data_IF_861127425333
#
_entry.id   IF_861127425333
#
_cell.length_a   1.000
_cell.length_b   1.000
_cell.length_c   1.000
_cell.angle_alpha   90.00
_cell.angle_beta   90.00
_cell.angle_gamma   90.00
#
_symmetry.space_group_name_H-M   'P 1'
#
loop_
_entity.id
_entity.type
_entity.pdbx_description
1 polymer ?
#
# COMPACT_ATOMS: atom_id res chain seq x y z
N UNK A 1 14.07 -24.29 -4.00
CA UNK A 1 14.28 -25.53 -3.56
C UNK A 1 13.69 -25.19 -2.04
N UNK A 2 13.15 -26.14 -1.45
CA UNK A 2 13.27 -27.03 -0.32
C UNK A 2 13.61 -28.68 -0.28
N UNK A 3 14.44 -28.53 0.24
CA UNK A 3 15.13 -29.90 0.70
C UNK A 3 14.92 -30.99 1.47
N UNK A 4 14.61 -32.39 1.75
CA UNK A 4 14.70 -33.22 2.63
C UNK A 4 15.54 -33.06 3.85
N UNK A 5 16.28 -32.92 3.78
CA UNK A 5 17.74 -32.32 4.53
C UNK A 5 17.44 -30.82 5.18
N UNK A 6 16.34 -30.44 4.72
CA UNK A 6 15.91 -29.02 5.08
C UNK A 6 16.84 -27.68 4.99
N UNK A 7 17.23 -27.89 3.64
CA UNK A 7 18.00 -26.58 2.76
C UNK A 7 16.57 -25.89 2.50
N UNK A 8 17.22 -24.31 2.14
CA UNK A 8 16.18 -23.95 1.29
C UNK A 8 17.12 -23.01 0.57
N UNK A 9 16.90 -23.42 -0.70
CA UNK A 9 17.54 -22.52 -1.67
C UNK A 9 16.80 -21.85 -3.01
N UNK A 10 16.92 -20.58 -2.62
CA UNK A 10 16.25 -19.39 -3.65
C UNK A 10 17.36 -18.87 -4.48
N UNK A 11 17.16 -18.66 -5.71
CA UNK A 11 17.61 -18.16 -7.01
C UNK A 11 17.14 -17.33 -7.72
N UNK A 12 17.48 -16.26 -8.01
CA UNK A 12 17.39 -15.58 -9.77
C UNK A 12 16.84 -16.42 -10.92
N UNK A 13 17.34 -17.88 -10.87
CA UNK A 13 17.65 -18.65 -12.06
C UNK A 13 17.34 -20.02 -11.64
N UNK A 14 17.08 -21.42 -12.38
CA UNK A 14 16.97 -22.55 -11.83
C UNK A 14 18.60 -23.23 -12.41
N UNK A 15 18.92 -24.46 -11.60
CA UNK A 15 20.00 -25.00 -11.82
C UNK A 15 21.44 -24.14 -11.52
N UNK A 16 20.97 -22.99 -10.62
CA UNK A 16 22.49 -22.76 -9.86
C UNK A 16 23.71 -23.42 -8.74
N UNK A 17 22.37 -24.21 -8.20
CA UNK A 17 23.12 -25.34 -7.64
C UNK A 17 22.65 -26.74 -7.64
N UNK A 18 23.28 -27.77 -7.65
CA UNK A 18 23.30 -29.14 -8.34
C UNK A 18 22.43 -29.47 -7.24
N UNK A 19 21.13 -30.03 -6.95
CA UNK A 19 20.87 -30.84 -5.81
C UNK A 19 20.01 -32.09 -6.51
N UNK A 20 19.99 -33.32 -5.85
CA UNK A 20 19.38 -34.81 -6.35
C UNK A 20 18.29 -34.37 -6.71
N UNK A 21 17.54 -34.71 -7.41
CA UNK A 21 15.25 -34.23 -7.56
C UNK A 21 15.14 -35.14 -6.65
N UNK A 22 15.50 -36.50 -6.01
CA UNK A 22 15.20 -37.14 -4.59
C UNK A 22 15.56 -36.62 -3.27
N UNK A 23 16.03 -35.52 -3.52
CA UNK A 23 16.27 -34.79 -2.00
C UNK A 23 14.96 -33.52 -2.34
N UNK A 24 14.31 -33.50 -3.32
CA UNK A 24 13.57 -31.72 -3.45
C UNK A 24 12.22 -31.96 -2.68
N UNK A 25 11.78 -31.67 -2.37
CA UNK A 25 10.45 -31.41 -1.53
C UNK A 25 9.41 -30.92 -2.31
N UNK A 26 9.74 -29.79 -2.46
CA UNK A 26 9.48 -28.44 -2.83
C UNK A 26 9.98 -27.90 -4.06
N UNK A 27 9.37 -27.57 -5.32
CA UNK A 27 10.06 -26.78 -6.28
C UNK A 27 9.28 -25.52 -6.40
N UNK A 28 9.13 -24.13 -6.79
CA UNK A 28 8.17 -23.16 -7.07
C UNK A 28 9.25 -21.93 -7.02
N UNK A 29 8.10 -20.97 -7.75
CA UNK A 29 9.03 -19.30 -7.68
C UNK A 29 8.22 -18.99 -7.10
N UNK A 30 8.62 -17.58 -6.83
CA UNK A 30 7.91 -16.50 -6.34
C UNK A 30 7.52 -15.77 -7.56
N UNK A 31 5.81 -15.10 -7.09
CA UNK A 31 4.97 -14.85 -7.94
C UNK A 31 4.66 -12.87 -7.48
N UNK A 32 4.30 -12.24 -8.18
CA UNK A 32 4.41 -10.76 -7.45
C UNK A 32 3.50 -10.99 -6.23
N UNK A 33 3.93 -10.04 -5.31
CA UNK A 33 2.93 -9.73 -4.25
C UNK A 33 3.23 -11.00 -2.99
N UNK A 34 3.74 -11.89 -3.48
CA UNK A 34 4.07 -13.09 -2.45
C UNK A 34 5.68 -13.22 -1.67
N UNK A 35 5.45 -13.20 -0.55
CA UNK A 35 6.41 -12.82 0.58
C UNK A 35 6.90 -14.78 0.65
N UNK A 36 8.34 -14.83 0.44
CA UNK A 36 9.04 -16.00 1.06
C UNK A 36 9.74 -16.16 2.45
N UNK A 37 9.07 -16.62 3.53
CA UNK A 37 9.07 -16.57 4.59
C UNK A 37 9.94 -17.91 5.49
N UNK A 38 11.25 -17.75 6.20
CA UNK A 38 11.57 -18.67 6.69
C UNK A 38 12.00 -18.24 8.28
N UNK A 39 11.59 -19.24 9.34
CA UNK A 39 11.80 -19.11 10.18
C UNK A 39 13.28 -19.95 10.72
N UNK A 40 14.26 -19.37 11.14
CA UNK A 40 15.36 -20.38 11.30
C UNK A 40 15.31 -20.78 12.95
N UNK A 41 14.79 -20.51 13.54
CA UNK A 41 14.25 -20.75 15.05
C UNK A 41 13.68 -22.17 15.24
N UNK A 42 12.55 -22.12 14.63
CA UNK A 42 11.62 -23.48 14.48
C UNK A 42 11.96 -24.43 13.34
N UNK A 43 12.95 -23.64 12.37
CA UNK A 43 13.15 -24.61 11.04
C UNK A 43 11.83 -24.86 9.78
N UNK A 44 10.94 -23.80 9.90
CA UNK A 44 9.89 -23.62 9.20
C UNK A 44 9.49 -22.82 8.01
N UNK A 45 9.33 -23.15 7.12
CA UNK A 45 8.93 -22.70 5.75
C UNK A 45 7.50 -21.74 5.81
N UNK A 46 7.34 -20.81 6.24
CA UNK A 46 5.85 -20.34 6.23
C UNK A 46 5.15 -20.27 4.93
N UNK A 47 4.00 -20.38 4.59
CA UNK A 47 3.34 -19.64 3.58
C UNK A 47 2.64 -18.17 3.79
N UNK A 48 2.61 -17.28 2.46
CA UNK A 48 2.96 -16.43 2.43
C UNK A 48 1.48 -15.56 2.69
N UNK A 49 0.32 -16.36 2.81
CA UNK A 49 -1.17 -16.07 3.40
C UNK A 49 -1.10 -16.19 5.24
N UNK A 50 -0.55 -16.99 5.25
CA UNK A 50 -0.29 -17.63 6.75
C UNK A 50 0.26 -16.30 7.52
N UNK A 51 1.96 -15.46 7.08
CA UNK A 51 2.52 -14.67 7.58
C UNK A 51 1.99 -13.31 7.58
N UNK A 52 1.28 -13.37 6.37
CA UNK A 52 0.75 -11.99 5.89
C UNK A 52 -0.55 -11.68 7.21
N UNK A 53 -1.32 -12.48 7.20
CA UNK A 53 -2.63 -12.88 8.51
C UNK A 53 -2.41 -12.34 10.00
N UNK A 54 -0.57 -13.33 10.11
CA UNK A 54 0.20 -12.90 11.81
C UNK A 54 0.71 -11.62 11.54
N UNK A 55 0.97 -10.82 10.67
CA UNK A 55 1.59 -9.49 10.49
C UNK A 55 0.01 -8.36 10.71
N UNK A 56 -0.64 -8.29 9.76
CA UNK A 56 -1.57 -7.98 9.92
C UNK A 56 -2.52 -8.01 11.53
N UNK A 57 -2.59 -8.79 11.93
CA UNK A 57 -3.24 -9.06 13.43
C UNK A 57 -2.37 -8.34 14.44
N UNK A 58 -1.20 -8.18 13.92
CA UNK A 58 -0.52 -7.54 15.61
C UNK A 58 -0.79 -6.47 15.77
N UNK A 59 -1.57 -5.26 15.28
CA UNK A 59 -2.09 -4.18 15.49
C UNK A 59 -3.03 -3.82 14.77
N UNK A 60 -3.89 -3.10 15.66
CA UNK A 60 -5.64 -2.42 15.05
C UNK A 60 -5.34 -1.50 13.92
N UNK A 61 -4.97 -2.04 12.54
CA UNK A 61 -4.31 -1.26 11.72
C UNK A 61 -5.96 -0.80 10.82
N UNK A 62 -7.19 -1.50 10.97
CA UNK A 62 -8.68 -1.47 10.20
C UNK A 62 -9.14 -0.68 11.49
N UNK A 63 -8.85 -0.32 12.69
CA UNK A 63 -9.12 0.95 13.58
C UNK A 63 -8.89 2.59 13.32
N UNK A 64 -7.35 2.33 13.01
CA UNK A 64 -6.70 3.25 12.78
C UNK A 64 -7.52 4.02 10.96
N UNK A 65 -6.81 3.07 10.22
CA UNK A 65 -7.79 3.70 9.16
C UNK A 65 -9.01 4.27 9.52
N UNK A 66 -10.15 3.99 10.02
CA UNK A 66 -11.57 4.49 10.19
C UNK A 66 -11.35 5.47 11.07
N UNK A 67 -10.31 5.53 11.84
CA UNK A 67 -10.53 6.83 12.75
C UNK A 67 -9.54 8.07 12.28
N UNK A 68 -8.58 7.90 11.45
CA UNK A 68 -7.72 8.85 11.35
C UNK A 68 -7.87 9.05 9.28
N UNK A 69 -8.20 8.60 8.66
CA UNK A 69 -8.31 8.44 7.32
C UNK A 69 -9.42 9.47 7.17
N UNK A 70 -9.25 10.64 6.31
CA UNK A 70 -10.37 11.30 5.72
C UNK A 70 -10.38 11.59 4.42
N UNK A 71 -11.22 11.34 3.70
CA UNK A 71 -11.37 11.60 2.32
C UNK A 71 -11.86 13.19 1.86
N UNK A 72 -10.82 12.98 0.88
CA UNK A 72 -11.26 14.89 0.47
C UNK A 72 -12.41 14.96 -0.23
N UNK A 73 -13.40 13.88 -0.76
CA UNK A 73 -14.57 14.21 -1.54
C UNK A 73 -15.63 14.52 -0.01
N UNK A 74 -14.93 14.41 0.95
CA UNK A 74 -16.24 14.24 2.43
C UNK A 74 -16.11 15.93 2.70
N UNK A 75 -14.93 16.38 2.37
CA UNK A 75 -14.32 17.67 2.92
C UNK A 75 -14.95 18.68 1.95
N UNK A 76 -14.94 18.19 0.69
CA UNK A 76 -15.62 18.94 -0.49
C UNK A 76 -16.61 19.43 -0.71
N UNK A 77 -17.95 18.27 -0.32
CA UNK A 77 -19.17 17.92 -0.17
C UNK A 77 -19.11 18.91 1.07
N UNK A 78 -18.50 19.24 1.93
CA UNK A 78 -18.89 19.94 3.35
C UNK A 78 -18.87 21.77 3.26
N UNK A 79 -17.45 21.94 2.49
CA UNK A 79 -17.60 23.11 1.77
C UNK A 79 -18.32 23.97 0.93
N UNK A 80 -19.01 23.03 -0.27
CA UNK A 80 -20.10 23.00 -0.57
C UNK A 80 -21.34 23.50 -0.21
N UNK A 81 -21.13 23.21 1.34
CA UNK A 81 -22.66 24.13 2.31
C UNK A 81 -22.23 24.94 2.52
N UNK A 82 -21.25 25.79 2.57
CA UNK A 82 -20.58 27.33 2.92
C UNK A 82 -21.23 27.95 2.03
N UNK A 83 -22.58 28.46 3.02
CA UNK A 83 -23.55 30.02 1.59
C UNK A 83 -22.12 30.92 1.50
N UNK A 84 -21.60 31.00 0.07
CA UNK A 84 -21.08 32.20 -0.28
C UNK A 84 -21.37 33.31 -0.02
N UNK A 85 -21.19 34.04 0.81
CA UNK A 85 -22.05 35.19 0.12
C UNK A 85 -21.96 35.82 -0.85
N UNK A 86 -22.74 36.17 -1.73
CA UNK A 86 -23.10 37.15 -2.99
C UNK A 86 -22.17 38.15 -2.63
N UNK A 87 -20.57 38.11 -3.40
CA UNK A 87 -19.95 38.90 -4.08
C UNK A 87 -20.50 39.77 -4.79
N UNK A 88 -20.52 41.05 -4.27
CA UNK A 88 -20.77 42.31 -4.84
C UNK A 88 -20.46 42.58 -5.92
N UNK A 89 -20.94 42.07 -7.20
CA UNK A 89 -20.60 42.18 -8.26
C UNK A 89 -20.79 43.79 -8.35
N UNK A 90 -20.29 44.87 -7.73
CA UNK A 90 -19.52 46.14 -8.02
C UNK A 90 -19.24 46.30 -9.66
N UNK A 91 -19.67 46.18 -10.64
CA UNK A 91 -19.30 46.49 -11.88
C UNK A 91 -18.55 47.97 -11.37
N UNK A 92 -17.52 48.19 -11.52
CA UNK A 92 -16.14 49.40 -11.37
C UNK A 92 -17.32 50.65 -12.04
N UNK A 93 -17.92 51.27 -10.97
CA UNK A 93 -18.01 52.67 -11.69
C UNK A 93 -17.78 52.91 -12.73
N UNK A 94 -18.40 54.04 -13.63
CA UNK A 94 -18.01 54.47 -14.40
C UNK A 94 -17.20 55.79 -14.23
N UNK A 95 -17.37 56.30 -13.01
CA UNK A 95 -16.87 57.43 -12.40
C UNK A 95 -15.34 57.24 -12.11
N UNK A 96 -14.97 56.14 -11.28
CA UNK A 96 -13.24 55.41 -11.13
C UNK A 96 -12.15 55.80 -12.43
N UNK A 97 -13.12 55.78 -13.39
CA UNK A 97 -12.44 55.18 -14.86
C UNK A 97 -11.92 57.02 -15.75
N UNK A 98 -12.15 57.96 -15.08
CA UNK A 98 -12.52 58.97 -15.60
C UNK A 98 -10.83 59.49 -14.90
N UNK A 99 -10.98 59.03 -13.69
CA UNK A 99 -9.40 59.76 -12.85
C UNK A 99 -7.94 59.00 -13.17
N UNK A 100 -8.19 58.19 -13.88
CA UNK A 100 -6.97 57.15 -14.55
C UNK A 100 -6.26 58.09 -15.77
N UNK A 101 -6.97 58.70 -16.40
CA UNK A 101 -6.96 59.07 -17.78
C UNK A 101 -6.38 60.38 -18.17
N UNK A 102 -6.20 61.51 -16.76
CA UNK A 102 -5.27 62.90 -17.15
C UNK A 102 -4.20 62.92 -16.20
#
# INVERSE_FOLDING_TARGET
YITKSGKVVMASEVGVVDIDPAEVTQKGRLRPGNIFFVDLKNKTVKADAEMKAEIASMKPYGAWLKQEQVHLADIVAEAGKIPIPPVPCEAPDREGLRRVLT
#
